data_IF_094062428409
#
_entry.id   IF_094062428409
#
_cell.length_a   1.000
_cell.length_b   1.000
_cell.length_c   1.000
_cell.angle_alpha   90.00
_cell.angle_beta   90.00
_cell.angle_gamma   90.00
#
_symmetry.space_group_name_H-M   'P 1'
#
loop_
_entity.id
_entity.type
_entity.pdbx_description
1 polymer ?
#
# COMPACT_ATOMS: atom_id res chain seq x y z
N UNK A 1 -93.62 35.67 -98.83
CA UNK A 1 -92.18 36.28 -97.54
C UNK A 1 -92.21 35.22 -96.77
N UNK A 2 -92.39 33.57 -97.44
CA UNK A 2 -92.02 32.45 -96.58
C UNK A 2 -90.43 32.07 -97.62
N UNK A 3 -90.26 32.30 -98.80
CA UNK A 3 -89.46 31.77 -99.60
C UNK A 3 -87.86 32.27 -99.30
N UNK A 4 -88.37 33.52 -98.50
CA UNK A 4 -86.97 34.90 -97.87
C UNK A 4 -86.45 34.22 -96.28
N UNK A 5 -87.43 33.50 -95.81
CA UNK A 5 -87.03 33.11 -94.31
C UNK A 5 -86.03 31.59 -94.92
N UNK A 6 -86.63 31.00 -95.52
CA UNK A 6 -85.62 29.94 -95.95
C UNK A 6 -84.52 29.92 -96.14
N UNK A 7 -84.35 30.81 -96.68
CA UNK A 7 -82.74 31.45 -97.77
C UNK A 7 -81.95 31.69 -96.16
N UNK A 8 -82.14 32.72 -95.35
CA UNK A 8 -81.40 32.87 -94.28
C UNK A 8 -81.42 31.64 -93.72
N UNK A 9 -82.51 30.91 -93.15
CA UNK A 9 -81.76 29.61 -91.86
C UNK A 9 -80.78 29.09 -93.01
N UNK A 10 -80.65 28.30 -93.81
CA UNK A 10 -79.86 27.77 -94.81
C UNK A 10 -78.92 28.56 -94.13
N UNK A 11 -78.02 30.23 -94.65
CA UNK A 11 -77.50 30.55 -94.49
C UNK A 11 -76.62 31.25 -93.31
N UNK A 12 -77.40 30.77 -92.23
CA UNK A 12 -77.69 30.71 -90.75
C UNK A 12 -76.65 29.28 -90.51
N UNK A 13 -77.42 28.51 -90.95
CA UNK A 13 -76.79 27.19 -90.53
C UNK A 13 -75.51 26.64 -91.28
N UNK A 14 -75.09 26.93 -92.56
CA UNK A 14 -73.83 26.83 -92.78
C UNK A 14 -72.93 27.44 -92.34
N UNK A 15 -72.87 28.85 -91.89
CA UNK A 15 -72.41 29.96 -91.12
C UNK A 15 -72.27 29.25 -89.40
N UNK A 16 -73.10 28.46 -88.85
CA UNK A 16 -72.87 27.33 -87.58
C UNK A 16 -71.97 26.22 -87.57
N UNK A 17 -71.46 26.11 -88.76
CA UNK A 17 -70.77 25.06 -89.03
C UNK A 17 -69.00 25.69 -89.15
N UNK A 18 -69.05 27.41 -89.70
CA UNK A 18 -67.97 27.31 -89.48
C UNK A 18 -67.28 28.50 -88.47
N UNK A 19 -68.33 28.67 -87.22
CA UNK A 19 -67.72 28.58 -86.10
C UNK A 19 -67.81 27.70 -85.01
N UNK A 20 -67.74 26.34 -85.05
CA UNK A 20 -67.78 25.10 -84.34
C UNK A 20 -66.30 24.65 -84.34
N UNK A 21 -65.13 25.00 -85.70
CA UNK A 21 -64.09 25.00 -85.76
C UNK A 21 -63.18 25.40 -85.61
N UNK A 22 -63.88 26.68 -84.39
CA UNK A 22 -62.74 27.79 -83.83
C UNK A 22 -62.31 27.61 -82.47
N UNK A 23 -62.85 26.37 -81.79
CA UNK A 23 -61.91 26.02 -80.72
C UNK A 23 -60.48 25.49 -81.22
N UNK A 24 -59.51 26.94 -80.89
CA UNK A 24 -57.71 26.65 -80.75
C UNK A 24 -57.60 25.33 -80.13
N UNK A 25 -57.61 24.37 -80.58
CA UNK A 25 -56.69 23.05 -80.16
C UNK A 25 -54.68 23.47 -79.76
N UNK A 26 -55.04 24.39 -78.44
CA UNK A 26 -53.93 24.17 -78.30
C UNK A 26 -52.58 23.40 -78.73
N UNK A 27 -51.37 24.19 -79.42
CA UNK A 27 -50.50 23.43 -80.62
C UNK A 27 -50.14 22.96 -79.55
N UNK A 28 -49.56 20.83 -79.97
CA UNK A 28 -48.91 20.49 -79.08
C UNK A 28 -47.48 21.00 -78.38
N UNK A 29 -47.06 21.61 -79.26
CA UNK A 29 -45.64 22.69 -78.88
C UNK A 29 -45.99 23.70 -78.02
N UNK A 30 -47.19 24.03 -77.54
CA UNK A 30 -47.79 25.76 -76.69
C UNK A 30 -47.80 24.72 -75.33
N UNK A 31 -48.21 23.70 -75.15
CA UNK A 31 -47.93 22.26 -74.02
C UNK A 31 -46.83 22.05 -73.80
N UNK A 32 -45.86 21.53 -74.74
CA UNK A 32 -44.58 21.66 -74.26
C UNK A 32 -43.53 22.45 -74.10
N UNK A 33 -44.09 23.89 -74.33
CA UNK A 33 -43.03 25.16 -73.82
C UNK A 33 -44.01 25.55 -72.63
N UNK A 34 -45.11 25.30 -72.23
CA UNK A 34 -45.40 25.39 -70.88
C UNK A 34 -45.20 24.68 -69.99
N UNK A 35 -44.55 23.29 -70.48
CA UNK A 35 -44.22 21.92 -69.63
C UNK A 35 -42.73 22.40 -69.32
N UNK A 36 -41.96 23.12 -70.03
CA UNK A 36 -40.68 23.32 -70.09
C UNK A 36 -40.19 24.53 -68.82
N UNK A 37 -40.87 25.41 -69.18
CA UNK A 37 -41.60 26.60 -68.19
C UNK A 37 -41.70 26.42 -66.79
N UNK A 38 -42.66 25.33 -66.33
CA UNK A 38 -42.88 24.53 -65.18
C UNK A 38 -41.55 24.18 -64.64
N UNK A 39 -41.27 23.17 -65.38
CA UNK A 39 -39.70 21.95 -64.95
C UNK A 39 -38.48 23.33 -64.77
N UNK A 40 -37.85 24.57 -65.48
CA UNK A 40 -37.20 26.04 -65.30
C UNK A 40 -37.77 26.03 -63.70
N UNK A 41 -38.76 26.87 -63.36
CA UNK A 41 -39.38 27.17 -62.29
C UNK A 41 -39.31 26.28 -61.41
N UNK A 42 -39.69 25.17 -61.14
CA UNK A 42 -39.18 23.99 -60.11
C UNK A 42 -38.14 23.82 -60.06
N UNK A 43 -37.23 23.50 -61.48
CA UNK A 43 -36.03 23.26 -60.74
C UNK A 43 -35.08 24.66 -60.17
N UNK A 44 -35.56 26.09 -60.33
CA UNK A 44 -35.27 26.83 -59.01
C UNK A 44 -35.71 27.03 -57.37
N UNK A 45 -37.20 26.54 -57.75
CA UNK A 45 -37.26 26.32 -56.59
C UNK A 45 -36.90 25.56 -55.74
N UNK A 46 -36.75 24.27 -56.22
CA UNK A 46 -35.86 23.18 -55.75
C UNK A 46 -34.35 23.28 -55.38
N UNK A 47 -34.13 24.36 -56.01
CA UNK A 47 -32.45 24.68 -55.90
C UNK A 47 -32.27 25.86 -54.62
N UNK A 48 -33.49 27.15 -54.39
CA UNK A 48 -34.06 27.20 -53.56
C UNK A 48 -33.99 26.68 -52.35
N UNK A 49 -34.78 25.97 -52.27
CA UNK A 49 -35.48 24.96 -51.26
C UNK A 49 -33.99 24.38 -50.71
N UNK A 50 -33.49 23.33 -51.71
CA UNK A 50 -31.95 22.82 -51.45
C UNK A 50 -31.37 24.01 -50.12
N UNK A 51 -30.87 25.41 -50.85
CA UNK A 51 -30.32 25.96 -50.17
C UNK A 51 -30.78 26.31 -48.54
N UNK A 52 -31.91 26.40 -48.60
CA UNK A 52 -32.69 26.67 -47.33
C UNK A 52 -32.89 25.80 -46.34
N UNK A 53 -32.63 24.30 -46.59
CA UNK A 53 -32.46 23.30 -46.46
C UNK A 53 -31.04 23.18 -45.78
N UNK A 54 -29.74 23.36 -46.56
CA UNK A 54 -28.83 23.57 -46.25
C UNK A 54 -28.37 24.61 -45.02
N UNK A 55 -28.75 25.67 -45.26
CA UNK A 55 -28.38 26.72 -44.31
C UNK A 55 -29.56 26.42 -42.95
N UNK A 56 -30.67 25.82 -43.11
CA UNK A 56 -31.37 25.41 -41.55
C UNK A 56 -29.86 24.04 -40.89
N UNK A 57 -29.68 23.34 -41.63
CA UNK A 57 -29.00 22.43 -41.53
C UNK A 57 -28.04 22.77 -40.69
N UNK A 58 -26.95 24.12 -41.45
CA UNK A 58 -25.25 24.53 -40.89
C UNK A 58 -26.20 25.47 -39.49
N UNK A 59 -26.99 25.72 -39.47
CA UNK A 59 -27.36 26.67 -38.23
C UNK A 59 -27.58 25.52 -37.28
N UNK A 60 -28.50 24.45 -37.00
CA UNK A 60 -29.11 23.50 -36.51
C UNK A 60 -27.20 22.75 -36.01
N UNK A 61 -26.50 22.84 -36.74
CA UNK A 61 -25.17 21.99 -36.81
C UNK A 61 -24.14 22.69 -36.18
N UNK A 62 -24.41 23.99 -36.07
CA UNK A 62 -23.43 24.95 -35.47
C UNK A 62 -24.14 25.25 -34.34
N UNK A 63 -25.36 25.09 -34.07
CA UNK A 63 -25.78 25.10 -32.51
C UNK A 63 -25.41 24.53 -31.53
N UNK A 64 -25.64 23.07 -32.37
CA UNK A 64 -25.84 21.88 -31.35
C UNK A 64 -24.08 21.73 -31.15
N UNK A 65 -23.10 21.92 -31.93
CA UNK A 65 -21.49 21.86 -31.46
C UNK A 65 -21.18 23.29 -30.39
N UNK A 66 -22.13 24.49 -30.53
CA UNK A 66 -21.85 25.47 -29.80
C UNK A 66 -22.42 24.77 -28.31
N UNK A 67 -23.28 24.59 -28.31
CA UNK A 67 -24.24 23.63 -26.94
C UNK A 67 -23.40 22.58 -26.32
N UNK A 68 -22.63 21.65 -27.42
CA UNK A 68 -22.12 20.69 -27.26
C UNK A 68 -20.30 21.12 -26.44
N UNK A 69 -19.94 21.93 -26.96
CA UNK A 69 -18.46 22.76 -26.35
C UNK A 69 -19.13 23.52 -24.93
N UNK A 70 -20.09 24.53 -25.04
CA UNK A 70 -20.35 25.05 -23.55
C UNK A 70 -20.87 23.78 -22.60
N UNK A 71 -21.21 23.00 -22.94
CA UNK A 71 -21.74 21.72 -21.85
C UNK A 71 -20.03 20.92 -21.59
N UNK A 72 -19.43 20.81 -22.50
CA UNK A 72 -17.52 20.47 -22.51
C UNK A 72 -17.28 21.08 -21.58
N UNK A 73 -17.17 22.41 -21.65
CA UNK A 73 -16.20 23.61 -20.95
C UNK A 73 -16.81 23.71 -19.30
N UNK A 74 -18.30 23.43 -19.51
CA UNK A 74 -18.96 23.47 -17.84
C UNK A 74 -18.02 21.96 -17.46
N UNK A 75 -18.53 20.81 -17.94
CA UNK A 75 -18.47 19.36 -17.15
C UNK A 75 -16.65 19.18 -17.46
N UNK A 76 -15.83 19.84 -18.33
CA UNK A 76 -13.95 20.27 -17.95
C UNK A 76 -13.76 20.65 -16.89
N UNK A 77 -14.63 21.97 -16.55
CA UNK A 77 -14.15 22.61 -15.25
C UNK A 77 -14.58 21.92 -13.93
N UNK A 78 -15.49 21.53 -13.96
CA UNK A 78 -16.09 20.28 -12.76
C UNK A 78 -15.51 19.36 -12.75
N UNK A 79 -14.70 18.84 -13.82
CA UNK A 79 -13.94 17.58 -13.98
C UNK A 79 -12.32 17.83 -13.07
N UNK A 80 -12.26 19.20 -13.66
CA UNK A 80 -10.69 20.05 -13.22
C UNK A 80 -10.28 20.49 -11.54
N UNK A 81 -11.87 20.35 -11.08
CA UNK A 81 -11.94 21.02 -10.20
C UNK A 81 -11.99 19.83 -9.41
N UNK A 82 -12.77 18.92 -9.62
CA UNK A 82 -12.84 17.23 -8.78
C UNK A 82 -11.36 16.98 -8.69
N UNK A 83 -10.68 16.73 -9.60
CA UNK A 83 -9.51 15.95 -10.22
C UNK A 83 -8.53 16.76 -9.03
N UNK A 84 -8.39 18.04 -9.18
CA UNK A 84 -7.93 18.83 -8.21
C UNK A 84 -7.65 18.75 -6.88
N UNK A 85 -9.09 18.62 -6.13
CA UNK A 85 -9.20 17.83 -4.70
C UNK A 85 -9.09 16.60 -4.64
N UNK A 86 -9.37 15.60 -5.13
CA UNK A 86 -8.64 14.49 -5.27
C UNK A 86 -7.31 14.79 -5.29
N UNK A 87 -6.46 15.14 -5.84
CA UNK A 87 -5.42 15.07 -5.94
C UNK A 87 -4.53 15.68 -4.56
N UNK A 88 -5.36 17.29 -4.37
CA UNK A 88 -4.82 17.46 -2.91
C UNK A 88 -5.15 16.36 -1.83
N UNK A 89 -5.92 15.83 -2.00
CA UNK A 89 -6.53 14.60 -0.81
C UNK A 89 -5.64 13.78 -0.66
N UNK A 90 -5.10 12.77 -2.02
CA UNK A 90 -4.39 11.91 -2.10
C UNK A 90 -2.83 12.53 -1.64
N UNK A 91 -2.45 13.73 -2.07
CA UNK A 91 -0.99 14.04 -1.40
C UNK A 91 -1.09 14.74 0.16
N UNK A 92 -1.94 14.96 0.54
CA UNK A 92 -2.14 14.67 2.16
C UNK A 92 -2.26 13.71 2.77
N UNK A 93 -2.64 12.80 2.44
CA UNK A 93 -2.03 11.16 2.36
C UNK A 93 -1.41 10.64 2.39
N UNK A 94 -1.16 11.34 1.44
CA UNK A 94 1.00 10.97 0.80
C UNK A 94 1.93 11.68 2.08
N UNK A 95 1.66 12.68 1.97
CA UNK A 95 2.34 13.41 3.50
C UNK A 95 2.24 12.95 4.80
N UNK A 96 1.29 12.86 4.82
CA UNK A 96 0.54 11.81 6.23
C UNK A 96 1.30 10.55 6.62
N UNK A 97 1.36 9.92 5.16
CA UNK A 97 1.81 8.40 5.63
C UNK A 97 3.09 8.90 5.31
N UNK A 98 4.04 9.44 4.63
CA UNK A 98 5.53 9.71 4.81
C UNK A 98 6.18 10.02 6.19
N UNK A 99 5.15 11.15 6.91
CA UNK A 99 5.57 10.99 8.45
C UNK A 99 5.25 10.23 8.80
N UNK A 100 4.19 9.22 8.88
CA UNK A 100 4.02 8.30 9.53
C UNK A 100 5.02 7.37 9.70
N UNK A 101 5.87 7.32 8.75
CA UNK A 101 7.12 5.92 8.05
C UNK A 101 8.17 6.73 8.58
N UNK A 102 8.52 7.78 8.58
CA UNK A 102 9.28 8.37 9.12
C UNK A 102 9.55 8.29 10.37
N UNK A 103 8.34 8.52 11.05
CA UNK A 103 7.99 8.51 12.76
C UNK A 103 8.12 7.02 13.09
N UNK A 104 7.98 5.74 12.38
CA UNK A 104 7.77 4.55 12.80
C UNK A 104 9.74 4.29 12.42
N UNK A 105 10.36 4.92 11.14
CA UNK A 105 11.70 4.89 11.45
C UNK A 105 12.75 5.33 12.33
N UNK A 106 12.01 6.62 12.98
CA UNK A 106 12.44 6.93 14.36
C UNK A 106 12.53 6.43 15.13
N UNK A 107 11.36 5.42 15.81
CA UNK A 107 10.71 4.82 16.89
C UNK A 107 11.37 3.72 17.04
N UNK A 108 11.83 3.13 15.46
CA UNK A 108 12.35 1.89 15.42
C UNK A 108 14.21 2.03 15.54
N UNK A 109 14.48 3.36 15.77
CA UNK A 109 16.01 3.42 15.71
C UNK A 109 15.79 3.98 17.36
N UNK A 110 15.28 4.46 17.89
CA UNK A 110 15.18 4.62 19.01
C UNK A 110 15.15 3.45 20.07
N UNK A 111 14.11 2.44 19.68
CA UNK A 111 14.26 0.88 20.19
C UNK A 111 15.68 0.21 19.94
N UNK A 112 16.29 0.06 19.13
CA UNK A 112 17.35 -0.37 18.84
C UNK A 112 18.81 0.24 19.48
N UNK A 113 18.44 1.28 19.89
CA UNK A 113 19.22 2.14 20.73
C UNK A 113 19.21 1.76 22.12
N UNK A 114 17.73 1.80 22.69
CA UNK A 114 17.20 0.96 24.31
C UNK A 114 17.69 -0.43 23.89
N UNK A 115 17.19 -0.88 22.75
CA UNK A 115 17.97 -2.85 23.16
C UNK A 115 19.67 -2.74 23.50
N UNK A 116 20.37 -2.12 23.03
CA UNK A 116 21.56 -2.31 23.01
C UNK A 116 21.95 -1.81 24.20
N UNK A 117 21.63 -0.88 24.62
CA UNK A 117 21.65 -0.27 26.00
C UNK A 117 21.27 -1.28 26.95
N UNK A 118 20.22 -1.88 26.78
CA UNK A 118 19.73 -3.29 27.73
C UNK A 118 20.53 -4.17 27.79
N UNK A 119 21.10 -5.12 26.57
CA UNK A 119 21.94 -5.42 26.15
C UNK A 119 22.74 -5.42 26.96
N UNK A 120 23.72 -4.23 26.80
CA UNK A 120 24.96 -3.83 27.63
C UNK A 120 24.97 -3.91 28.81
N UNK A 121 23.84 -3.51 29.67
CA UNK A 121 23.40 -3.81 30.76
C UNK A 121 23.26 -5.08 31.13
N UNK A 122 22.91 -6.12 30.65
CA UNK A 122 22.77 -7.42 31.01
C UNK A 122 24.01 -8.19 30.73
N UNK A 123 24.62 -7.56 30.02
CA UNK A 123 26.34 -8.10 29.83
C UNK A 123 26.86 -7.94 31.32
N UNK A 124 26.77 -6.59 31.29
CA UNK A 124 27.77 -5.68 32.71
C UNK A 124 27.01 -6.64 33.71
N UNK A 125 25.89 -7.08 34.57
CA UNK A 125 25.23 -7.52 35.53
C UNK A 125 25.71 -9.15 35.51
N UNK A 126 25.90 -9.55 34.03
CA UNK A 126 26.25 -11.52 34.01
C UNK A 126 27.80 -11.06 34.44
N UNK A 127 28.75 -10.27 33.95
CA UNK A 127 30.38 -10.05 34.36
C UNK A 127 30.50 -10.08 36.03
N UNK A 128 29.15 -9.40 36.52
CA UNK A 128 29.31 -9.31 38.08
C UNK A 128 28.92 -10.30 38.79
N UNK A 129 28.22 -11.07 37.94
CA UNK A 129 27.27 -12.61 39.11
C UNK A 129 28.66 -13.56 38.45
N UNK A 130 29.47 -13.62 37.28
CA UNK A 130 30.29 -14.19 37.17
C UNK A 130 31.65 -14.11 38.25
N UNK A 131 31.94 -12.83 38.06
CA UNK A 131 32.83 -12.84 39.03
C UNK A 131 32.62 -12.84 40.38
N UNK A 132 31.52 -12.32 41.01
CA UNK A 132 30.65 -12.69 41.98
C UNK A 132 30.87 -14.21 42.51
N UNK A 133 30.48 -15.19 41.49
CA UNK A 133 30.34 -16.41 41.37
C UNK A 133 31.56 -17.20 41.71
N UNK A 134 32.47 -16.53 41.08
CA UNK A 134 33.97 -16.98 41.07
C UNK A 134 34.92 -16.73 42.26
N UNK A 135 34.74 -15.21 42.88
CA UNK A 135 35.13 -15.66 44.22
C UNK A 135 34.60 -15.94 45.88
N UNK A 136 33.35 -16.42 45.26
CA UNK A 136 32.31 -17.44 46.25
C UNK A 136 32.90 -18.27 45.86
N UNK A 137 33.41 -19.21 44.60
CA UNK A 137 34.06 -20.55 44.45
C UNK A 137 34.86 -20.41 45.41
N UNK A 138 35.69 -19.47 44.83
CA UNK A 138 37.58 -19.28 45.45
C UNK A 138 37.49 -19.57 46.90
N UNK A 139 36.16 -18.72 47.78
CA UNK A 139 36.12 -18.38 49.26
C UNK A 139 35.46 -20.20 50.10
N UNK A 140 34.90 -20.48 48.92
CA UNK A 140 34.17 -21.55 49.66
C UNK A 140 35.44 -22.69 49.28
N UNK A 141 36.12 -23.08 48.37
CA UNK A 141 37.31 -23.72 48.20
C UNK A 141 38.73 -23.66 49.21
N UNK A 142 38.76 -22.50 49.93
CA UNK A 142 39.26 -21.61 50.92
C UNK A 142 39.32 -22.66 52.24
N UNK A 143 37.14 -22.11 51.85
CA UNK A 143 37.14 -22.63 53.78
C UNK A 143 37.49 -24.49 53.90
N UNK A 144 36.73 -24.88 52.55
CA UNK A 144 37.09 -26.13 51.92
C UNK A 144 38.50 -26.86 52.58
N UNK A 145 39.69 -26.11 52.44
CA UNK A 145 41.13 -26.44 52.48
C UNK A 145 41.02 -26.34 54.08
N UNK A 146 41.03 -25.27 54.50
CA UNK A 146 41.09 -25.20 56.15
C UNK A 146 40.06 -26.37 56.94
N UNK A 147 39.14 -26.55 56.72
CA UNK A 147 38.12 -27.31 57.12
C UNK A 147 38.69 -28.77 56.92
N UNK A 148 39.69 -29.44 55.81
CA UNK A 148 40.09 -30.69 55.51
C UNK A 148 41.58 -30.63 56.97
N UNK A 149 41.78 -29.54 56.67
CA UNK A 149 43.29 -29.25 57.56
C UNK A 149 42.60 -29.60 58.97
N UNK A 150 41.87 -28.74 59.31
CA UNK A 150 41.37 -28.91 60.87
C UNK A 150 41.30 -30.46 60.66
N UNK A 151 40.50 -31.32 60.19
CA UNK A 151 39.46 -32.79 60.67
C UNK A 151 41.28 -33.54 60.68
N UNK A 152 41.83 -32.85 59.67
CA UNK A 152 43.16 -33.89 59.67
C UNK A 152 43.51 -34.00 60.75
N UNK A 153 43.86 -32.65 61.31
CA UNK A 153 44.73 -32.38 62.40
C UNK A 153 44.00 -32.96 63.54
N UNK A 154 42.67 -32.87 63.92
CA UNK A 154 41.85 -33.47 65.19
C UNK A 154 42.03 -35.21 64.56
N UNK A 155 41.53 -35.70 63.55
CA UNK A 155 42.16 -37.29 63.35
C UNK A 155 43.02 -37.44 64.14
N UNK A 156 44.38 -36.81 63.83
CA UNK A 156 45.94 -37.18 64.46
C UNK A 156 46.01 -36.83 65.85
N UNK A 157 45.12 -35.90 66.25
CA UNK A 157 44.69 -35.96 68.05
C UNK A 157 44.41 -36.69 68.41
N UNK A 158 43.56 -37.51 67.85
CA UNK A 158 42.68 -38.25 68.39
C UNK A 158 43.56 -39.54 68.15
N UNK A 159 43.75 -40.03 67.16
CA UNK A 159 44.66 -41.47 66.79
C UNK A 159 46.11 -41.19 67.96
N UNK A 160 46.93 -40.30 68.40
CA UNK A 160 47.89 -40.08 69.21
C UNK A 160 47.25 -40.07 70.75
N UNK A 161 45.85 -40.03 71.14
CA UNK A 161 45.11 -40.07 72.57
C UNK A 161 44.82 -42.02 72.21
N UNK A 162 44.66 -42.44 70.81
CA UNK A 162 44.14 -43.88 71.00
C UNK A 162 45.24 -44.64 70.86
N UNK A 163 46.62 -44.50 70.84
CA UNK A 163 47.98 -45.23 70.60
C UNK A 163 48.36 -44.64 71.76
N UNK A 164 47.84 -43.88 73.25
CA UNK A 164 48.09 -43.99 73.86
C UNK A 164 47.20 -44.97 75.60
N UNK A 165 45.97 -44.97 74.61
CA UNK A 165 45.11 -45.97 74.98
C UNK A 165 45.08 -47.52 74.81
N UNK A 166 45.72 -48.07 73.90
CA UNK A 166 46.14 -49.15 73.68
C UNK A 166 47.29 -49.87 74.75
N UNK A 167 48.16 -49.00 74.91
CA UNK A 167 48.63 -49.32 75.82
C UNK A 167 48.46 -50.07 77.00
N UNK A 168 47.35 -49.74 77.05
CA UNK A 168 46.68 -50.03 78.81
C UNK A 168 45.57 -51.85 78.39
N UNK A 169 45.69 -51.85 77.17
CA UNK A 169 44.68 -53.14 76.93
C UNK A 169 45.00 -54.03 75.93
N UNK A 170 46.39 -54.49 76.41
CA UNK A 170 46.64 -56.03 75.72
C UNK A 170 47.21 -57.51 76.84
N UNK A 171 45.55 -57.22 77.39
CA UNK A 171 45.57 -58.61 78.16
C UNK A 171 44.18 -59.44 77.79
N UNK A 172 44.24 -60.54 77.09
CA UNK A 172 43.79 -61.34 77.30
C UNK A 172 42.29 -61.53 75.88
N UNK A 173 42.11 -62.27 75.01
CA UNK A 173 41.08 -63.04 74.23
C UNK A 173 41.81 -64.17 74.69
N UNK A 174 41.11 -65.11 75.46
CA UNK A 174 41.26 -66.84 75.33
C UNK A 174 40.29 -67.16 74.53
N UNK A 175 40.48 -68.08 73.44
CA UNK A 175 39.23 -68.61 72.54
C UNK A 175 38.54 -69.53 73.54
N UNK A 176 37.40 -69.32 73.92
CA UNK A 176 36.75 -70.56 74.70
C UNK A 176 35.29 -70.66 74.50
N UNK A 177 34.82 -71.97 74.46
CA UNK A 177 33.71 -72.59 73.66
C UNK A 177 32.27 -71.90 75.27
N UNK A 178 31.24 -72.03 74.60
CA UNK A 178 30.06 -71.80 75.52
C UNK A 178 29.76 -73.09 76.59
N UNK A 179 29.31 -73.06 77.26
CA UNK A 179 28.83 -74.43 78.04
C UNK A 179 27.98 -75.56 78.06
N UNK A 180 27.63 -75.42 76.35
CA UNK A 180 26.79 -75.91 75.34
C UNK A 180 27.48 -76.27 74.33
N UNK A 181 28.51 -75.57 73.96
CA UNK A 181 29.69 -76.64 73.10
C UNK A 181 28.77 -75.54 71.44
N UNK A 182 28.60 -74.60 71.17
CA UNK A 182 28.03 -73.89 70.09
C UNK A 182 29.43 -72.45 69.58
N UNK A 183 29.89 -72.45 68.84
CA UNK A 183 30.99 -71.51 68.46
C UNK A 183 29.78 -69.94 68.70
N UNK A 184 30.65 -68.98 69.10
CA UNK A 184 29.89 -67.36 69.29
C UNK A 184 30.00 -66.71 67.94
N UNK A 185 29.10 -66.86 68.07
CA UNK A 185 28.65 -65.51 66.33
C UNK A 185 29.30 -64.46 66.80
N UNK A 186 30.09 -63.67 65.99
CA UNK A 186 30.24 -62.08 66.07
C UNK A 186 29.37 -61.17 66.21
N UNK A 187 29.15 -61.14 67.79
CA UNK A 187 28.13 -59.61 67.95
C UNK A 187 28.41 -58.38 66.81
N UNK A 188 27.63 -58.50 66.15
CA UNK A 188 27.58 -57.24 64.80
C UNK A 188 26.68 -55.91 65.52
N UNK A 189 27.27 -54.77 65.83
CA UNK A 189 26.73 -53.86 67.11
C UNK A 189 25.66 -53.27 65.77
N UNK A 190 24.43 -52.83 66.28
CA UNK A 190 23.20 -52.30 65.46
C UNK A 190 24.01 -51.33 65.15
N UNK A 191 23.78 -50.59 63.37
CA UNK A 191 24.40 -49.19 62.97
C UNK A 191 24.01 -48.32 63.61
N UNK A 192 24.63 -47.90 64.34
CA UNK A 192 24.11 -46.63 65.24
C UNK A 192 23.85 -45.37 63.71
N UNK A 193 22.61 -45.33 63.40
CA UNK A 193 22.40 -44.03 62.28
C UNK A 193 22.55 -42.68 62.96
N UNK A 194 24.17 -42.21 62.47
CA UNK A 194 24.80 -41.13 62.02
C UNK A 194 23.37 -40.08 61.87
N UNK A 195 23.16 -39.23 62.78
CA UNK A 195 21.99 -37.94 62.39
C UNK A 195 22.70 -37.32 61.12
N UNK A 196 21.82 -37.27 60.14
CA UNK A 196 21.96 -37.17 58.53
C UNK A 196 22.81 -35.36 59.00
N UNK A 197 24.21 -35.57 58.46
CA UNK A 197 24.60 -33.84 58.07
C UNK A 197 23.60 -32.97 57.17
N UNK A 198 24.15 -31.84 57.70
CA UNK A 198 22.85 -30.87 56.34
C UNK A 198 23.60 -31.31 55.40
N UNK A 199 24.80 -31.87 55.23
CA UNK A 199 25.17 -31.80 53.07
C UNK A 199 24.65 -33.20 53.24
N UNK A 200 24.08 -34.28 53.62
CA UNK A 200 23.04 -35.63 53.39
C UNK A 200 21.90 -35.01 53.24
N UNK A 201 21.26 -34.00 53.96
CA UNK A 201 20.32 -33.04 53.58
C UNK A 201 19.97 -32.47 52.57
N UNK A 202 21.23 -31.72 51.91
CA UNK A 202 21.21 -31.11 50.69
C UNK A 202 21.08 -31.92 49.77
N UNK A 203 22.16 -33.21 49.62
CA UNK A 203 21.87 -34.36 48.90
C UNK A 203 20.68 -34.65 48.46
N UNK A 204 20.08 -35.03 49.39
CA UNK A 204 19.09 -35.74 49.22
C UNK A 204 18.09 -35.23 48.51
N UNK A 205 17.79 -33.45 48.56
CA UNK A 205 17.15 -32.61 48.36
C UNK A 205 17.13 -32.50 47.09
N UNK A 206 18.03 -32.63 46.82
CA UNK A 206 18.93 -32.28 45.12
C UNK A 206 18.42 -33.53 44.08
N UNK A 207 18.22 -34.59 44.85
CA UNK A 207 18.21 -35.43 43.73
C UNK A 207 16.52 -35.89 43.90
N UNK A 208 15.47 -35.15 44.94
CA UNK A 208 14.21 -34.78 44.46
C UNK A 208 13.90 -33.99 43.83
N UNK A 209 14.89 -32.46 43.26
CA UNK A 209 14.64 -31.58 42.72
C UNK A 209 14.92 -31.66 41.50
N UNK A 210 14.50 -32.18 40.42
CA UNK A 210 14.60 -32.44 39.17
C UNK A 210 13.89 -31.01 38.78
N UNK A 211 14.57 -29.99 38.58
CA UNK A 211 14.80 -28.36 38.27
C UNK A 211 14.83 -28.12 36.31
N UNK A 212 13.46 -28.44 36.11
CA UNK A 212 13.31 -28.00 34.83
C UNK A 212 13.70 -26.66 34.44
N UNK A 213 14.31 -26.01 33.95
CA UNK A 213 15.10 -24.84 33.96
C UNK A 213 13.91 -23.97 34.21
N UNK A 214 13.75 -22.79 35.11
CA UNK A 214 12.77 -21.63 35.18
C UNK A 214 13.61 -20.95 34.17
N UNK A 215 13.02 -20.58 33.13
CA UNK A 215 12.72 -19.63 31.93
C UNK A 215 11.07 -19.19 31.60
N UNK A 216 10.20 -19.08 33.12
CA UNK A 216 9.31 -18.51 32.13
C UNK A 216 8.55 -17.97 33.79
N UNK A 217 9.39 -16.59 33.79
CA UNK A 217 8.18 -15.24 34.65
C UNK A 217 8.86 -13.81 33.85
N UNK A 218 8.21 -13.70 32.83
CA UNK A 218 7.99 -12.92 32.25
C UNK A 218 6.87 -12.74 31.59
N UNK A 219 5.63 -12.04 32.65
CA UNK A 219 4.30 -12.02 32.67
C UNK A 219 4.05 -11.24 31.15
N UNK A 220 3.30 -12.80 30.69
CA UNK A 220 2.38 -12.96 29.68
C UNK A 220 0.97 -11.95 29.55
N UNK A 221 0.42 -12.03 30.76
CA UNK A 221 -0.68 -11.52 30.61
C UNK A 221 -1.48 -10.48 30.24
N UNK A 222 -0.21 -9.09 29.97
CA UNK A 222 -0.83 -8.16 29.61
C UNK A 222 -0.97 -8.05 27.84
N UNK A 223 -1.07 -9.21 27.33
CA UNK A 223 -1.53 -9.44 25.86
C UNK A 223 -2.23 -9.81 25.38
N UNK A 224 -3.25 -10.14 26.49
CA UNK A 224 -4.55 -10.85 26.15
C UNK A 224 -5.61 -9.90 26.55
N UNK A 225 -5.61 -8.75 25.39
CA UNK A 225 -6.81 -7.94 24.94
C UNK A 225 -6.36 -7.20 23.46
N UNK A 226 -6.53 -8.44 23.09
CA UNK A 226 -6.92 -7.70 21.72
C UNK A 226 -7.72 -8.68 20.90
N UNK A 227 -8.69 -8.34 20.55
CA UNK A 227 -9.73 -9.12 19.98
C UNK A 227 -9.42 -9.35 18.37
N UNK A 228 -8.92 -10.28 18.01
CA UNK A 228 -8.47 -10.50 16.39
C UNK A 228 -9.80 -10.26 15.34
N UNK A 229 -9.92 -8.97 15.09
CA UNK A 229 -10.13 -8.71 14.10
C UNK A 229 -9.31 -8.88 13.31
N UNK A 230 -9.86 -10.02 12.28
CA UNK A 230 -9.80 -10.20 11.30
C UNK A 230 -9.12 -8.90 10.30
N UNK A 231 -7.74 -8.50 10.44
CA UNK A 231 -7.18 -8.30 8.94
C UNK A 231 -6.79 -8.97 7.69
N UNK A 232 -8.04 -8.94 6.98
CA UNK A 232 -7.66 -9.31 5.25
C UNK A 232 -6.58 -8.76 4.99
N UNK A 233 -4.91 -9.32 5.27
CA UNK A 233 -3.94 -8.71 4.01
C UNK A 233 -4.39 -8.57 2.71
N UNK A 234 -5.09 -7.53 1.82
CA UNK A 234 -5.55 -7.67 0.53
C UNK A 234 -3.84 -8.38 -0.04
N UNK A 235 -4.37 -8.95 -1.14
CA UNK A 235 -3.12 -9.61 -1.83
C UNK A 235 -2.82 -8.33 -2.89
N UNK A 236 -1.35 -8.11 -2.80
CA UNK A 236 -1.23 -7.57 -3.82
C UNK A 236 -1.22 -7.59 -5.34
N UNK A 237 -1.88 -8.22 -5.68
CA UNK A 237 -2.41 -8.74 -7.05
C UNK A 237 -3.61 -7.97 -6.66
N UNK A 238 -4.73 -7.48 -6.03
CA UNK A 238 -5.79 -7.07 -6.04
C UNK A 238 -5.98 -5.91 -6.36
N UNK A 239 -5.07 -5.00 -5.78
CA UNK A 239 -5.05 -3.55 -6.13
C UNK A 239 -4.34 -2.81 -7.25
N UNK A 240 -4.13 -3.39 -8.73
CA UNK A 240 -3.70 -3.45 -9.68
C UNK A 240 -4.90 -3.70 -10.57
N UNK A 241 -5.93 -4.64 -10.47
CA UNK A 241 -6.89 -4.89 -11.51
C UNK A 241 -7.46 -3.31 -11.84
N UNK A 242 -7.70 -3.08 -13.07
CA UNK A 242 -8.25 -1.72 -13.86
C UNK A 242 -9.85 -2.15 -13.20
N UNK A 243 -10.63 -1.31 -12.33
CA UNK A 243 -12.12 -1.39 -12.38
C UNK A 243 -12.72 -1.72 -13.46
N UNK A 244 -13.14 -2.56 -14.08
CA UNK A 244 -14.12 -3.11 -14.83
C UNK A 244 -15.26 -2.40 -14.06
N UNK A 245 -15.67 -1.60 -15.17
CA UNK A 245 -16.94 -1.00 -14.92
C UNK A 245 -18.33 -2.07 -15.05
N UNK A 246 -19.12 -2.52 -13.74
CA UNK A 246 -20.18 -3.18 -14.35
C UNK A 246 -21.33 -2.69 -15.22
N UNK A 247 -21.12 -3.58 -16.29
CA UNK A 247 -22.33 -3.56 -16.81
C UNK A 247 -23.54 -3.73 -16.44
N UNK A 248 -24.53 -3.03 -16.22
CA UNK A 248 -25.89 -2.86 -16.21
C UNK A 248 -26.70 -1.65 -16.52
N UNK A 249 -27.07 -1.92 -17.99
CA UNK A 249 -27.83 -1.20 -18.69
C UNK A 249 -27.82 -1.18 -20.06
N UNK A 250 -28.38 -1.80 -20.85
CA UNK A 250 -29.07 -1.69 -21.49
C UNK A 250 -29.04 -3.20 -22.64
N UNK A 251 -30.75 -3.25 -22.64
CA UNK A 251 -31.27 -4.18 -23.64
C UNK A 251 -31.06 -4.23 -24.93
N UNK A 252 -30.31 -5.84 -25.43
CA UNK A 252 -30.02 -5.91 -27.56
C UNK A 252 -31.35 -7.14 -27.18
N UNK A 253 -32.04 -6.64 -27.79
CA UNK A 253 -33.28 -7.17 -28.55
C UNK A 253 -32.97 -7.75 -30.12
N UNK A 254 -32.42 -9.26 -29.72
CA UNK A 254 -31.84 -10.07 -31.37
C UNK A 254 -32.42 -9.88 -32.45
N UNK A 255 -33.12 -9.20 -33.36
CA UNK A 255 -34.11 -8.92 -33.91
C UNK A 255 -33.70 -8.39 -35.36
N UNK A 256 -32.58 -7.49 -35.14
CA UNK A 256 -32.40 -7.19 -36.83
C UNK A 256 -30.58 -7.53 -36.75
N UNK A 257 -30.41 -8.36 -37.33
CA UNK A 257 -29.20 -8.75 -38.08
C UNK A 257 -28.65 -7.33 -38.94
N UNK A 258 -27.80 -6.72 -38.82
CA UNK A 258 -27.05 -5.59 -39.73
C UNK A 258 -25.38 -5.63 -39.15
N UNK A 259 -24.56 -6.89 -39.28
CA UNK A 259 -23.28 -6.48 -39.13
C UNK A 259 -22.85 -5.32 -40.01
N UNK A 260 -21.92 -4.48 -39.96
CA UNK A 260 -21.14 -3.54 -40.82
C UNK A 260 -19.82 -3.44 -40.43
N UNK A 261 -18.92 -3.88 -41.31
CA UNK A 261 -17.26 -4.52 -41.77
C UNK A 261 -16.38 -3.19 -41.97
N UNK A 262 -15.86 -2.78 -41.10
CA UNK A 262 -14.89 -1.95 -42.01
C UNK A 262 -13.28 -2.02 -41.74
N UNK A 263 -12.86 -2.88 -42.06
CA UNK A 263 -11.46 -3.65 -42.10
C UNK A 263 -10.03 -2.61 -41.81
N UNK A 264 -8.94 -3.37 -41.13
CA UNK A 264 -7.66 -2.65 -41.27
C UNK A 264 -7.37 -1.59 -41.69
N UNK A 265 -6.50 -0.83 -41.32
CA UNK A 265 -5.71 -0.38 -42.17
C UNK A 265 -4.33 -0.21 -41.20
N UNK A 266 -3.53 -1.09 -41.44
CA UNK A 266 -2.11 -0.61 -40.58
C UNK A 266 -0.92 0.12 -41.40
N UNK A 267 -0.99 1.30 -41.01
CA UNK A 267 0.50 2.03 -41.30
C UNK A 267 1.29 2.21 -40.23
N UNK A 268 2.59 1.34 -40.88
CA UNK A 268 3.51 1.55 -40.37
C UNK A 268 4.62 2.73 -40.80
N UNK A 269 4.48 3.67 -40.15
CA UNK A 269 5.53 4.79 -40.45
C UNK A 269 6.82 5.06 -39.12
N UNK A 270 7.92 5.30 -39.71
CA UNK A 270 9.56 5.25 -39.01
C UNK A 270 9.05 6.51 -38.20
N UNK A 271 10.22 6.85 -37.19
CA UNK A 271 9.84 7.58 -36.06
C UNK A 271 10.52 8.97 -36.49
N UNK A 272 9.66 9.81 -36.75
CA UNK A 272 10.29 11.50 -36.67
C UNK A 272 9.78 12.21 -35.80
N UNK A 273 11.03 12.62 -34.25
CA UNK A 273 11.20 13.47 -33.80
C UNK A 273 9.81 14.64 -33.16
N UNK A 274 9.16 13.88 -31.97
CA UNK A 274 8.48 15.06 -31.42
C UNK A 274 9.32 14.87 -29.85
N UNK A 275 9.58 15.28 -29.37
CA UNK A 275 9.40 15.69 -27.67
C UNK A 275 10.45 16.58 -27.06
N UNK A 276 10.14 18.01 -27.75
CA UNK A 276 10.34 19.28 -27.12
C UNK A 276 9.60 19.65 -26.09
N UNK A 277 8.63 18.86 -25.61
CA UNK A 277 7.38 19.02 -24.89
C UNK A 277 7.52 18.85 -23.42
N UNK A 278 8.39 18.19 -23.06
CA UNK A 278 8.65 17.47 -21.65
C UNK A 278 9.61 17.92 -20.78
N UNK A 279 9.91 19.67 -20.65
CA UNK A 279 10.38 20.25 -20.08
C UNK A 279 10.23 21.41 -18.96
N UNK A 280 8.99 21.01 -18.03
CA UNK A 280 8.82 21.84 -17.22
C UNK A 280 7.94 21.30 -16.20
N UNK A 281 8.24 20.29 -15.03
CA UNK A 281 7.97 19.97 -14.17
C UNK A 281 8.57 18.88 -12.62
N UNK A 282 9.75 19.13 -12.91
CA UNK A 282 10.84 18.44 -12.17
C UNK A 282 12.23 19.48 -11.45
N UNK A 283 12.31 20.77 -12.76
CA UNK A 283 13.39 21.36 -12.77
C UNK A 283 13.56 22.47 -11.46
N UNK A 284 12.45 22.91 -10.76
CA UNK A 284 12.34 24.35 -10.08
C UNK A 284 12.92 24.45 -8.81
N UNK A 285 12.46 23.56 -8.30
CA UNK A 285 13.09 23.66 -6.38
C UNK A 285 14.82 23.41 -6.56
N UNK A 286 15.55 22.54 -7.60
CA UNK A 286 16.79 22.45 -7.82
C UNK A 286 17.53 23.44 -8.31
N UNK A 287 16.74 23.95 -9.34
CA UNK A 287 17.19 25.71 -10.09
C UNK A 287 17.11 27.08 -8.85
N UNK A 288 16.02 26.72 -8.08
CA UNK A 288 16.43 27.79 -6.86
C UNK A 288 17.36 27.55 -5.97
N UNK A 289 17.32 26.42 -5.15
CA UNK A 289 18.83 26.16 -4.83
C UNK A 289 20.15 26.93 -5.32
N UNK A 290 20.37 26.31 -6.82
CA UNK A 290 21.38 26.75 -7.44
C UNK A 290 21.50 28.62 -7.56
N UNK A 291 20.48 29.26 -7.39
CA UNK A 291 20.01 30.48 -7.53
C UNK A 291 19.98 31.39 -6.40
N UNK A 292 19.95 30.62 -5.50
CA UNK A 292 20.25 30.94 -4.13
C UNK A 292 21.75 30.92 -3.73
N UNK A 293 22.35 29.83 -3.74
CA UNK A 293 24.09 29.76 -3.90
C UNK A 293 24.61 30.65 -4.73
N UNK A 294 24.67 31.13 -6.04
CA UNK A 294 24.83 32.51 -6.97
C UNK A 294 24.88 33.44 -6.46
N UNK A 295 23.36 33.81 -6.22
CA UNK A 295 22.98 35.07 -5.59
C UNK A 295 24.10 35.94 -4.46
N UNK A 296 24.00 34.44 -3.63
CA UNK A 296 25.20 34.67 -2.41
C UNK A 296 26.39 34.84 -2.63
N UNK A 297 27.47 34.43 -3.58
CA UNK A 297 28.41 34.35 -3.90
C UNK A 297 28.62 35.73 -4.78
N UNK A 298 27.38 36.10 -4.82
CA UNK A 298 27.29 37.42 -5.45
C UNK A 298 27.12 38.63 -4.55
N UNK A 299 27.19 38.19 -3.32
CA UNK A 299 27.49 39.07 -1.86
C UNK A 299 26.01 39.88 -1.33
N UNK A 300 24.52 38.97 -1.98
CA UNK A 300 23.31 39.86 -1.86
C UNK A 300 23.34 39.33 -0.55
N UNK A 301 22.15 39.98 0.41
CA UNK A 301 22.10 39.73 1.54
C UNK A 301 20.83 38.32 1.72
N UNK A 302 21.08 37.87 2.78
CA UNK A 302 19.67 36.39 2.78
C UNK A 302 18.38 36.91 2.47
N UNK A 303 17.61 38.46 2.81
CA UNK A 303 16.76 38.78 3.34
C UNK A 303 16.31 39.47 1.62
N UNK A 304 17.14 39.91 0.68
CA UNK A 304 16.76 40.45 0.00
C UNK A 304 16.78 39.00 -1.34
N UNK A 305 17.73 37.71 -1.22
CA UNK A 305 17.17 36.79 -2.08
C UNK A 305 15.77 36.19 -1.79
N UNK A 306 15.69 35.92 -0.14
CA UNK A 306 14.27 35.97 0.26
C UNK A 306 12.96 36.29 -1.10
N UNK A 307 13.04 38.09 -1.09
CA UNK A 307 12.77 38.29 -1.50
C UNK A 307 12.06 38.54 -3.03
N UNK A 308 13.72 38.32 -3.41
CA UNK A 308 13.65 38.15 -4.86
C UNK A 308 13.10 36.94 -5.63
N UNK A 309 13.38 35.83 -4.81
CA UNK A 309 12.79 34.05 -4.83
C UNK A 309 11.71 34.06 -4.70
N UNK A 310 11.03 34.57 -3.91
CA UNK A 310 10.10 34.77 -3.26
C UNK A 310 9.53 33.41 -1.86
N UNK A 311 11.31 33.23 -1.32
CA UNK A 311 11.30 31.84 -0.61
C UNK A 311 11.39 32.38 1.02
N UNK A 312 10.98 31.54 1.45
CA UNK A 312 11.12 31.79 3.17
C UNK A 312 12.96 32.14 3.50
N UNK A 313 12.98 33.26 4.38
CA UNK A 313 14.47 33.48 4.91
C UNK A 313 15.00 32.42 5.32
N UNK A 314 14.00 31.44 6.11
CA UNK A 314 14.76 30.20 6.91
C UNK A 314 15.30 29.42 5.95
N UNK A 315 14.16 29.52 4.58
CA UNK A 315 14.66 28.24 3.73
C UNK A 315 16.17 28.54 3.10
N UNK A 316 16.25 30.13 2.56
CA UNK A 316 17.28 30.86 2.04
C UNK A 316 18.46 30.41 2.38
N UNK A 317 18.61 30.75 4.06
CA UNK A 317 19.67 30.11 4.92
C UNK A 317 20.22 29.07 5.32
N UNK A 318 18.51 28.06 5.30
CA UNK A 318 18.91 26.51 5.37
C UNK A 318 20.35 25.87 4.17
N UNK A 319 19.42 26.69 3.08
CA UNK A 319 20.44 25.94 1.36
C UNK A 319 21.55 26.94 1.83
N UNK A 320 22.16 27.61 2.62
CA UNK A 320 23.39 28.52 2.13
C UNK A 320 24.22 28.36 3.33
N UNK A 321 23.83 27.29 4.69
CA UNK A 321 24.35 26.80 5.77
C UNK A 321 24.53 25.40 5.59
N UNK A 322 23.71 24.72 4.27
CA UNK A 322 24.04 23.16 3.60
C UNK A 322 25.18 23.47 2.60
N UNK A 323 25.79 24.43 2.01
CA UNK A 323 26.40 24.75 0.90
C UNK A 323 27.26 25.14 0.82
N UNK A 324 28.25 25.29 1.94
CA UNK A 324 28.90 26.57 2.78
C UNK A 324 30.18 25.49 3.23
#
# INVERSE_FOLDING_TARGET
MEITLLVIGVIIFIASFFIKDRKAVKSERDIEEEQRQIRKLMEHELDDMKSRVNDATDETVEYAMEKAERSLEKLSNEKIMAVSDYSNMVMEEIDKNHKEVMFLYDMLSDKQVDVNNSARKVEATVREAENFSNEAISSTEEFRKNLDDYSNRKLEEVRQAAESVTDSVTAAAPAGYDEAGRPYAPYVPPRVDRPMTAIDMLKARQSEADIKPVFNTLNTDSFKSIEASEVTLMNPEDVLRPMTFGENGSGFDSATGMVDTIQDDVVQQEPKKQSSFMKGFGSGKANNNQKIIELHEQGKSTVEIAKELNLGVGEVKLVIDLFK
#
